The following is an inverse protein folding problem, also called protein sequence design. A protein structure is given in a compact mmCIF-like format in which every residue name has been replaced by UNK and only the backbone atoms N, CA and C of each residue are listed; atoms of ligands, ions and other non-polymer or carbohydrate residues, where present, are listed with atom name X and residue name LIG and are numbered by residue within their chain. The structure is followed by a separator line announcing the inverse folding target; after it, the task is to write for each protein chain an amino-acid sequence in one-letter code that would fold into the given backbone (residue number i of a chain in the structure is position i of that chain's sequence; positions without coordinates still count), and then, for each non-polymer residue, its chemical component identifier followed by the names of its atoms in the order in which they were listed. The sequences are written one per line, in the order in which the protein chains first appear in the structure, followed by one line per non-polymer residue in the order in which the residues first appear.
data_IF_328060887702
#
_entry.id   IF_328060887702
#
_cell.length_a   1.000
_cell.length_b   1.000
_cell.length_c   1.000
_cell.angle_alpha   90.00
_cell.angle_beta   90.00
_cell.angle_gamma   90.00
#
_symmetry.space_group_name_H-M   'P 1'
#
loop_
_entity.id
_entity.type
_entity.pdbx_description
1 polymer ?
#
# COMPACT_ATOMS: atom_id res chain seq x y z
N UNK A 1 9.53 -23.28 -17.12
CA UNK A 1 7.88 -22.31 -17.56
C UNK A 1 6.66 -22.97 -17.82
N UNK A 2 6.46 -23.93 -17.11
CA UNK A 2 5.28 -24.74 -16.79
C UNK A 2 4.43 -23.78 -15.50
N UNK A 3 5.22 -23.50 -14.55
CA UNK A 3 4.54 -22.59 -13.67
C UNK A 3 4.21 -21.57 -13.45
N UNK A 4 4.38 -20.59 -14.52
CA UNK A 4 4.13 -19.48 -15.08
C UNK A 4 2.73 -19.16 -15.57
N UNK A 5 2.19 -20.28 -16.50
CA UNK A 5 0.26 -20.51 -17.04
C UNK A 5 0.10 -21.14 -15.87
N UNK A 6 0.09 -21.61 -14.74
CA UNK A 6 -0.61 -21.71 -13.48
C UNK A 6 -1.49 -20.55 -13.10
N UNK A 7 -0.21 -19.55 -12.61
CA UNK A 7 -0.22 -18.37 -11.64
C UNK A 7 -1.52 -17.36 -12.77
N UNK A 8 -1.37 -17.12 -14.11
CA UNK A 8 -2.16 -16.73 -14.82
C UNK A 8 -3.73 -17.57 -14.65
N UNK A 9 -3.26 -18.56 -14.89
CA UNK A 9 -5.10 -19.52 -14.82
C UNK A 9 -5.54 -18.97 -13.33
N UNK A 10 -4.78 -19.09 -12.41
CA UNK A 10 -5.19 -18.90 -11.30
C UNK A 10 -5.84 -17.31 -10.68
N UNK A 11 -5.28 -16.53 -11.49
CA UNK A 11 -5.65 -15.16 -12.01
C UNK A 11 -7.02 -14.92 -12.04
N UNK A 12 -7.17 -15.32 -13.37
CA UNK A 12 -8.46 -15.60 -14.04
C UNK A 12 -9.71 -16.02 -13.30
N UNK A 13 -9.22 -17.73 -12.75
CA UNK A 13 -10.10 -18.31 -11.80
C UNK A 13 -10.48 -17.61 -10.97
N UNK A 14 -10.14 -16.72 -10.23
CA UNK A 14 -10.18 -15.88 -8.75
C UNK A 14 -11.26 -14.90 -9.44
N UNK A 15 -10.78 -14.15 -10.34
CA UNK A 15 -11.60 -13.06 -10.99
C UNK A 15 -13.16 -13.88 -11.24
N UNK A 16 -13.55 -14.16 -11.76
CA UNK A 16 -14.22 -15.50 -12.27
C UNK A 16 -15.15 -15.68 -11.12
N UNK A 17 -14.72 -16.07 -10.04
CA UNK A 17 -15.12 -16.75 -8.95
C UNK A 17 -15.74 -15.56 -8.05
N UNK A 18 -14.73 -14.78 -8.25
CA UNK A 18 -15.38 -13.23 -7.46
C UNK A 18 -16.86 -12.83 -8.07
N UNK A 19 -16.26 -12.68 -9.30
CA UNK A 19 -17.71 -12.04 -10.10
C UNK A 19 -18.43 -12.78 -9.91
N UNK A 20 -18.76 -13.70 -9.55
CA UNK A 20 -19.94 -15.12 -9.32
C UNK A 20 -20.32 -15.72 -8.45
N UNK A 21 -19.73 -14.72 -7.16
CA UNK A 21 -20.09 -14.79 -5.60
C UNK A 21 -21.61 -14.59 -5.04
N UNK A 22 -22.23 -15.06 -4.76
CA UNK A 22 -23.87 -14.25 -4.23
C UNK A 22 -23.51 -13.34 -3.63
N UNK A 23 -22.85 -13.29 -2.30
CA UNK A 23 -22.50 -12.29 -1.49
C UNK A 23 -20.73 -11.67 -2.26
N UNK A 24 -20.95 -10.85 -3.17
CA UNK A 24 -19.45 -10.16 -3.22
C UNK A 24 -19.36 -9.42 -1.87
N UNK A 25 -17.58 -9.03 -1.54
CA UNK A 25 -17.42 -8.44 -0.34
C UNK A 25 -17.58 -6.66 -1.01
N UNK A 26 -16.96 -6.87 -1.94
CA UNK A 26 -17.42 -5.67 -2.55
C UNK A 26 -18.65 -5.30 -3.62
N UNK A 27 -20.17 -5.08 -2.90
CA UNK A 27 -20.92 -4.12 -4.05
C UNK A 27 -21.03 -3.78 -5.38
N UNK A 28 -21.10 -4.94 -6.62
CA UNK A 28 -20.45 -4.23 -8.36
C UNK A 28 -21.21 -3.40 -8.41
N UNK A 29 -22.20 -2.55 -7.76
CA UNK A 29 -23.06 -1.01 -7.93
C UNK A 29 -21.37 0.03 -7.52
N UNK A 30 -20.58 -0.75 -6.40
CA UNK A 30 -19.71 0.43 -6.13
C UNK A 30 -18.42 0.65 -7.24
N UNK A 31 -18.62 -0.37 -8.21
CA UNK A 31 -18.00 -0.27 -9.40
C UNK A 31 -18.21 0.49 -10.51
N UNK A 32 -19.54 1.19 -10.41
CA UNK A 32 -20.20 1.81 -11.06
C UNK A 32 -19.83 3.09 -10.78
N UNK A 33 -19.95 3.54 -9.81
CA UNK A 33 -19.23 4.78 -9.48
C UNK A 33 -17.90 5.01 -9.82
N UNK A 34 -17.66 6.04 -11.03
CA UNK A 34 -16.35 6.50 -11.41
C UNK A 34 -15.52 7.01 -10.30
N UNK A 35 -15.75 7.64 -9.51
CA UNK A 35 -15.43 8.17 -8.10
C UNK A 35 -14.80 6.75 -7.30
N UNK A 36 -15.15 5.74 -7.14
CA UNK A 36 -14.71 4.56 -6.18
C UNK A 36 -13.79 3.84 -7.31
N UNK A 37 -14.09 3.32 -8.45
CA UNK A 37 -13.41 3.09 -9.79
C UNK A 37 -12.10 3.72 -9.52
N UNK A 38 -11.43 5.20 -10.12
CA UNK A 38 -10.68 5.76 -9.44
C UNK A 38 -9.84 5.81 -8.43
N UNK A 39 -10.80 5.61 -6.87
CA UNK A 39 -9.95 5.62 -6.05
C UNK A 39 -9.14 4.54 -6.00
N UNK A 40 -10.18 3.35 -6.36
CA UNK A 40 -9.10 2.11 -6.03
C UNK A 40 -8.23 1.69 -7.49
N UNK A 41 -8.27 2.81 -8.34
CA UNK A 41 -7.36 2.76 -9.74
C UNK A 41 -5.90 3.13 -8.68
N UNK A 42 -6.06 4.72 -8.47
CA UNK A 42 -4.72 5.63 -7.74
C UNK A 42 -4.55 4.39 -6.09
N UNK A 43 -5.17 3.72 -5.31
CA UNK A 43 -4.67 3.34 -4.33
C UNK A 43 -3.56 1.70 -5.19
N UNK A 44 -4.66 1.12 -5.52
CA UNK A 44 -3.42 0.27 -6.22
C UNK A 44 -2.06 1.15 -7.12
N UNK A 45 -2.52 1.54 -8.07
CA UNK A 45 -1.03 2.15 -8.48
C UNK A 45 0.20 2.99 -7.64
N UNK A 46 -0.60 3.66 -6.39
CA UNK A 46 0.54 3.76 -4.82
C UNK A 46 0.73 2.48 -4.52
N UNK A 47 0.47 1.42 -4.09
CA UNK A 47 0.44 0.31 -3.79
C UNK A 47 1.62 -0.05 -4.61
N UNK A 48 1.88 -0.48 -5.81
CA UNK A 48 2.65 -0.98 -7.01
C UNK A 48 3.96 0.08 -6.59
N UNK A 49 3.85 1.42 -6.80
CA UNK A 49 4.72 2.63 -5.84
C UNK A 49 5.38 2.29 -4.74
N UNK A 50 4.85 2.03 -3.81
CA UNK A 50 5.38 2.15 -2.80
C UNK A 50 5.86 0.74 -2.73
N UNK A 51 5.81 -0.35 -3.02
CA UNK A 51 6.45 -1.50 -2.91
C UNK A 51 7.14 -1.87 -3.69
N UNK A 52 7.51 -1.07 -4.75
CA UNK A 52 8.71 -1.05 -6.14
C UNK A 52 9.98 -0.54 -5.68
N UNK A 53 9.09 0.96 -4.62
CA UNK A 53 9.86 1.98 -4.10
C UNK A 53 11.35 1.16 -3.09
N UNK A 54 10.21 0.23 -2.35
CA UNK A 54 10.62 -0.67 -0.96
C UNK A 54 11.99 -1.52 -1.94
N UNK A 55 11.62 -2.34 -3.19
CA UNK A 55 12.59 -3.33 -3.58
C UNK A 55 13.87 -2.48 -4.11
N UNK A 56 13.35 -1.23 -4.77
CA UNK A 56 14.56 -0.57 -5.70
C UNK A 56 16.02 -0.03 -3.99
N UNK A 57 15.20 0.61 -3.11
CA UNK A 57 15.95 0.68 -2.22
C UNK A 57 16.83 -0.51 -1.42
N UNK A 58 15.71 -1.70 -1.41
CA UNK A 58 16.70 -2.85 -1.18
C UNK A 58 18.11 -3.19 -1.76
N UNK A 59 17.51 -3.21 -3.16
CA UNK A 59 18.80 -3.00 -4.60
C UNK A 59 19.84 -2.37 -3.83
N UNK A 60 19.72 -1.02 -3.90
CA UNK A 60 20.41 0.55 -3.42
C UNK A 60 21.39 0.34 -2.02
N UNK A 61 20.66 -0.37 -0.88
CA UNK A 61 21.48 -0.57 0.19
C UNK A 61 22.31 -1.53 0.16
N UNK A 62 22.43 -2.90 -0.16
CA UNK A 62 22.83 -3.98 -0.65
C UNK A 62 23.53 -3.98 -1.66
N UNK A 63 23.33 -3.16 -3.13
CA UNK A 63 24.77 -3.57 -4.27
C UNK A 63 25.20 -1.91 -4.22
N UNK A 64 24.67 -0.56 -4.25
CA UNK A 64 24.93 0.57 -4.22
C UNK A 64 25.52 0.81 -3.17
N UNK A 65 25.33 0.71 -1.80
CA UNK A 65 26.04 0.96 -0.84
C UNK A 65 26.50 -0.02 0.60
N UNK A 66 26.68 -1.22 -0.04
CA UNK A 66 27.52 -2.33 0.18
C UNK A 66 26.94 -2.80 1.59
N UNK A 67 25.79 -2.19 2.15
CA UNK A 67 25.41 -3.23 3.57
C UNK A 67 25.16 -4.24 3.29
N UNK A 68 25.55 -5.11 4.84
CA UNK A 68 24.90 -6.62 4.86
C UNK A 68 23.67 -6.43 5.02
N UNK A 69 22.65 -7.68 4.81
CA UNK A 69 21.32 -7.90 4.52
C UNK A 69 21.02 -7.59 6.03
N UNK A 70 21.93 -8.04 7.14
CA UNK A 70 21.64 -7.10 8.36
C UNK A 70 21.11 -6.09 9.07
N UNK A 71 22.65 -5.31 8.35
CA UNK A 71 22.73 -3.58 8.23
C UNK A 71 21.01 -3.35 7.66
N UNK A 72 21.05 -3.28 6.42
CA UNK A 72 19.73 -2.92 5.56
C UNK A 72 18.44 -2.73 6.28
N UNK A 73 18.53 -4.41 7.32
CA UNK A 73 17.28 -4.75 7.82
C UNK A 73 17.35 -3.96 8.97
N UNK A 74 18.37 -3.41 9.73
CA UNK A 74 18.26 -2.51 10.48
C UNK A 74 17.95 -1.18 10.18
N UNK A 75 18.56 -0.49 9.35
CA UNK A 75 18.15 1.04 8.54
C UNK A 75 16.82 0.98 8.22
N UNK A 76 15.71 -0.07 7.61
CA UNK A 76 14.70 -0.21 7.64
C UNK A 76 13.50 -0.63 8.79
N UNK A 77 14.29 -0.58 9.86
CA UNK A 77 13.52 -1.04 11.34
C UNK A 77 12.59 0.28 11.60
N UNK A 78 12.93 1.20 11.37
CA UNK A 78 12.70 2.82 11.65
C UNK A 78 11.70 3.40 11.07
N UNK A 79 11.45 2.19 9.77
CA UNK A 79 10.36 2.54 8.44
C UNK A 79 9.47 1.53 8.47
N UNK A 80 9.66 0.43 8.88
CA UNK A 80 8.60 -0.67 9.41
C UNK A 80 7.86 -0.31 10.50
N UNK A 81 9.00 0.55 11.36
CA UNK A 81 8.10 0.94 12.98
C UNK A 81 6.52 1.70 12.88
N UNK A 82 7.21 2.70 11.67
CA UNK A 82 6.38 4.02 11.48
C UNK A 82 5.51 3.55 10.98
N UNK A 83 5.43 2.56 9.21
CA UNK A 83 4.51 2.31 8.73
C UNK A 83 3.26 1.64 9.70
N UNK A 84 3.96 0.30 11.11
CA UNK A 84 3.05 -0.39 11.80
C UNK A 84 2.16 0.93 12.57
N UNK A 85 3.24 2.20 13.58
CA UNK A 85 2.59 3.13 14.42
C UNK A 85 1.76 4.01 13.91
N UNK A 86 2.36 4.43 12.67
CA UNK A 86 2.06 5.48 12.28
C UNK A 86 0.00 5.09 11.75
N UNK A 87 -0.58 4.31 10.56
CA UNK A 87 -1.86 4.09 10.96
C UNK A 87 -2.71 4.20 11.84
N UNK A 88 -2.41 3.54 13.49
CA UNK A 88 -2.97 3.11 14.23
C UNK A 88 -3.17 4.62 15.05
N UNK A 89 -2.27 5.61 15.16
CA UNK A 89 -2.18 6.47 15.40
C UNK A 89 -2.90 7.54 14.81
N UNK A 90 -3.02 7.36 13.65
CA UNK A 90 -3.76 8.52 12.69
C UNK A 90 -5.23 8.32 13.05
N UNK A 91 -5.42 6.97 13.08
CA UNK A 91 -6.84 6.59 13.40
C UNK A 91 -7.56 6.86 14.37
N UNK A 92 -6.81 6.70 15.29
CA UNK A 92 -7.00 7.60 16.65
C UNK A 92 -6.96 9.17 16.61
N UNK A 93 -6.46 9.58 16.16
CA UNK A 93 -6.63 11.61 15.97
C UNK A 93 -7.68 12.01 14.68
N UNK A 94 -7.99 10.70 14.27
CA UNK A 94 -9.44 11.11 12.94
C UNK A 94 -10.38 11.21 13.43
N UNK A 95 -10.32 9.87 14.62
CA UNK A 95 -11.44 9.35 15.25
C UNK A 95 -11.78 10.04 16.80
N UNK A 96 -10.52 11.36 17.21
CA UNK A 96 -10.24 11.96 18.08
C UNK A 96 -10.86 13.89 17.42
N UNK A 97 -9.83 13.96 16.31
CA UNK A 97 -10.35 15.47 16.05
C UNK A 97 -11.11 15.74 14.59
N UNK A 98 -11.37 14.82 13.84
CA UNK A 98 -12.17 14.16 12.41
C UNK A 98 -10.61 14.62 11.64
N UNK A 99 -11.00 14.15 10.25
CA UNK A 99 -10.03 13.56 9.26
C UNK A 99 -9.48 14.77 8.57
N UNK A 100 -10.28 15.97 8.16
CA UNK A 100 -9.76 17.16 8.06
C UNK A 100 -8.52 17.89 8.44
N UNK A 101 -8.78 17.80 10.17
CA UNK A 101 -7.81 18.84 10.64
C UNK A 101 -6.21 17.74 11.18
N UNK A 102 -6.37 16.17 10.81
CA UNK A 102 -5.48 15.34 11.28
C UNK A 102 -4.50 15.78 10.18
N UNK A 103 -5.43 15.50 8.53
CA UNK A 103 -4.50 15.69 7.37
C UNK A 103 -4.00 17.31 7.32
N UNK A 104 -4.56 18.39 7.39
CA UNK A 104 -3.75 19.58 7.94
C UNK A 104 -2.94 19.86 8.62
N UNK A 105 -2.84 19.34 9.64
CA UNK A 105 -1.62 18.76 10.62
C UNK A 105 -0.45 18.07 9.92
N UNK A 106 -0.67 17.05 9.20
CA UNK A 106 -0.16 16.10 8.77
C UNK A 106 0.80 17.06 7.57
N UNK A 107 0.13 17.42 6.75
CA UNK A 107 0.73 18.48 5.64
C UNK A 107 1.57 19.68 6.86
N UNK A 108 1.20 19.99 7.36
CA UNK A 108 1.60 21.34 8.40
C UNK A 108 3.35 20.79 8.85
N UNK A 109 3.53 19.81 9.66
CA UNK A 109 4.20 19.14 10.26
C UNK A 109 5.05 18.47 8.62
N UNK A 110 5.03 17.84 7.71
CA UNK A 110 5.75 17.55 6.69
C UNK A 110 6.55 19.24 5.99
N UNK A 111 5.80 20.27 6.15
CA UNK A 111 6.60 21.17 5.29
C UNK A 111 6.81 22.42 6.02
N UNK A 112 7.49 22.01 7.78
CA UNK A 112 8.37 21.90 8.20
C UNK A 112 9.31 21.20 8.23
N UNK A 113 9.57 20.18 7.92
CA UNK A 113 10.58 19.04 7.67
C UNK A 113 11.07 19.04 6.48
N UNK A 114 11.03 20.13 5.23
CA UNK A 114 12.13 20.31 4.25
C UNK A 114 13.04 21.76 4.63
#
# INVERSE_FOLDING_TARGET
MARTRRLRSALVMMIRVESRAPAPFIPRELFKDRRFSIATAVGFLLSIGIYGQMFVLSIFFQEGAGYSATATGLALLPFAVTTIIGPLLAGRAIAAYGAHRVLLFGQAAGSRAR
#
